data_IF_939458604742
#
_entry.id   IF_939458604742
#
_cell.length_a   1.000
_cell.length_b   1.000
_cell.length_c   1.000
_cell.angle_alpha   90.00
_cell.angle_beta   90.00
_cell.angle_gamma   90.00
#
_symmetry.space_group_name_H-M   'P 1'
#
loop_
_entity.id
_entity.type
_entity.pdbx_description
1 polymer ?
#
# COMPACT_ATOMS: atom_id res chain seq x y z
N UNK A 1 21.78 -5.62 -3.00
CA UNK A 1 21.68 -6.25 -2.12
C UNK A 1 21.58 -5.37 -1.04
N UNK A 2 21.41 -4.87 -0.13
CA UNK A 2 21.59 -3.96 1.23
C UNK A 2 22.51 -5.03 2.23
N UNK A 3 23.45 -4.14 2.76
CA UNK A 3 24.55 -4.73 3.61
C UNK A 3 23.92 -5.24 4.62
N UNK A 4 22.84 -5.35 5.11
CA UNK A 4 22.38 -5.72 5.86
C UNK A 4 21.72 -7.36 5.49
N UNK A 5 22.20 -7.71 4.21
CA UNK A 5 21.78 -9.04 3.46
C UNK A 5 20.30 -9.24 3.55
N UNK A 6 19.34 -8.29 3.91
CA UNK A 6 17.71 -8.16 3.56
C UNK A 6 17.42 -8.16 2.30
N UNK A 7 15.82 -8.72 2.26
CA UNK A 7 15.43 -8.93 0.97
C UNK A 7 14.13 -7.72 1.09
N UNK A 8 14.82 -6.70 1.15
CA UNK A 8 14.10 -5.25 0.67
C UNK A 8 13.97 -4.76 -0.49
N UNK A 9 12.73 -4.15 -0.82
CA UNK A 9 12.36 -3.38 -2.26
C UNK A 9 13.13 -2.12 -2.59
N UNK A 10 13.91 -1.65 -3.20
CA UNK A 10 14.78 -0.74 -3.53
C UNK A 10 13.80 0.18 -4.43
N UNK A 11 12.61 -0.38 -5.54
CA UNK A 11 11.52 0.54 -5.70
C UNK A 11 10.37 -0.12 -5.59
N UNK A 12 9.08 0.30 -5.67
CA UNK A 12 7.34 0.17 -5.01
C UNK A 12 7.16 1.31 -5.48
N UNK A 13 6.74 1.03 -6.78
CA UNK A 13 5.89 1.99 -7.39
C UNK A 13 4.62 1.91 -8.23
N UNK A 14 3.69 2.62 -8.17
CA UNK A 14 2.22 2.08 -8.05
C UNK A 14 1.80 3.29 -8.77
N UNK A 15 1.49 3.34 -10.09
CA UNK A 15 0.23 3.98 -10.37
C UNK A 15 -0.70 4.09 -10.53
N UNK A 16 -1.52 5.28 -9.48
CA UNK A 16 -3.08 5.18 -9.14
C UNK A 16 -3.95 5.55 -10.40
N UNK A 17 -3.27 5.74 -11.46
CA UNK A 17 -4.21 5.99 -12.90
C UNK A 17 -4.28 4.87 -13.61
N UNK A 18 -3.53 3.57 -13.33
CA UNK A 18 -3.83 2.23 -13.66
C UNK A 18 -4.21 1.58 -12.71
N UNK A 19 -3.97 1.40 -11.83
CA UNK A 19 -5.05 1.17 -11.08
C UNK A 19 -6.07 0.87 -10.68
N UNK A 20 -6.62 -0.02 -10.49
CA UNK A 20 -8.25 -0.16 -11.13
C UNK A 20 -9.15 -0.61 -9.32
N UNK A 21 -8.20 -0.61 -8.21
CA UNK A 21 -8.80 -0.79 -7.16
C UNK A 21 -9.18 -2.19 -6.74
N UNK A 22 -8.87 -3.44 -7.50
CA UNK A 22 -9.78 -4.82 -7.09
C UNK A 22 -8.91 -5.30 -5.92
N UNK A 23 -8.69 -5.14 -5.37
CA UNK A 23 -7.79 -5.51 -3.71
C UNK A 23 -6.77 -6.89 -4.02
N UNK A 24 -7.03 -7.22 -5.42
CA UNK A 24 -5.70 -8.37 -5.74
C UNK A 24 -4.79 -8.25 -5.02
N UNK A 25 -3.67 -6.95 -5.02
CA UNK A 25 -2.54 -6.65 -4.52
C UNK A 25 -2.45 -7.14 -3.11
N UNK A 26 -3.56 -6.92 -2.21
CA UNK A 26 -3.76 -7.66 -0.99
C UNK A 26 -3.38 -8.73 -0.49
N UNK A 27 -4.60 -9.43 -0.86
CA UNK A 27 -4.83 -11.10 -1.13
C UNK A 27 -3.58 -12.03 -1.53
N UNK A 28 -3.11 -11.33 -3.08
CA UNK A 28 -1.51 -11.70 -3.07
C UNK A 28 -0.55 -12.04 -2.28
N UNK A 29 -0.77 -11.02 -1.44
CA UNK A 29 1.08 -10.75 -0.49
C UNK A 29 1.02 -11.76 0.65
N UNK A 30 1.80 -12.70 0.80
CA UNK A 30 1.57 -13.81 1.67
C UNK A 30 1.96 -12.90 3.26
N UNK A 31 2.42 -11.79 3.30
CA UNK A 31 2.74 -11.14 4.33
C UNK A 31 1.91 -9.63 5.15
N UNK A 32 0.68 -9.36 4.30
CA UNK A 32 0.53 -8.25 4.48
C UNK A 32 1.30 -6.90 4.58
N UNK A 33 1.85 -6.73 3.57
CA UNK A 33 2.96 -5.64 3.09
C UNK A 33 2.67 -4.34 2.40
N UNK A 34 1.37 -4.88 1.44
CA UNK A 34 0.41 -4.05 0.96
C UNK A 34 -0.96 -3.84 0.99
N UNK A 35 -1.55 -3.54 1.67
CA UNK A 35 -3.10 -2.78 1.84
C UNK A 35 -3.84 -2.40 0.95
N UNK A 36 -5.06 -2.51 1.04
CA UNK A 36 -5.43 -1.22 0.19
C UNK A 36 -6.61 -0.74 1.32
N UNK A 37 -6.03 0.89 1.29
CA UNK A 37 -6.43 1.79 3.09
C UNK A 37 -7.82 2.54 3.04
N UNK A 38 -8.52 2.84 3.65
CA UNK A 38 -10.09 3.47 3.58
C UNK A 38 -9.85 4.87 3.19
N UNK A 39 -8.95 5.52 3.18
CA UNK A 39 -8.74 6.78 2.17
C UNK A 39 -9.33 6.98 0.65
N UNK A 40 -10.11 7.39 0.59
CA UNK A 40 -11.10 7.76 -1.16
C UNK A 40 -10.84 9.02 -1.23
N UNK A 41 -10.61 10.03 0.17
CA UNK A 41 -10.18 11.28 -0.84
C UNK A 41 -9.02 12.03 -0.77
N UNK A 42 -8.67 11.53 -1.76
CA UNK A 42 -6.81 11.80 -2.18
C UNK A 42 -6.80 12.90 -3.61
N UNK A 43 -7.61 12.93 -4.17
CA UNK A 43 -7.72 13.79 -5.89
C UNK A 43 -6.47 14.78 -5.37
N UNK A 44 -6.14 15.18 -6.59
CA UNK A 44 -4.73 15.90 -7.06
C UNK A 44 -5.01 16.79 -7.81
N UNK A 45 -4.41 17.54 -8.15
CA UNK A 45 -4.23 18.82 -9.42
C UNK A 45 -3.67 18.06 -10.58
N UNK A 46 -2.36 17.25 -10.10
CA UNK A 46 -1.65 16.98 -11.53
C UNK A 46 -1.73 15.57 -11.52
N UNK A 47 -1.03 14.97 -12.33
CA UNK A 47 -1.58 13.25 -12.75
C UNK A 47 0.24 12.46 -12.29
N UNK A 48 1.30 13.66 -12.07
CA UNK A 48 2.55 13.13 -11.60
C UNK A 48 2.01 12.78 -9.76
N UNK A 49 1.08 13.58 -9.23
CA UNK A 49 1.00 13.00 -7.98
C UNK A 49 0.53 11.53 -7.57
N UNK A 50 -0.39 11.26 -8.71
CA UNK A 50 -0.82 10.09 -8.72
C UNK A 50 0.09 8.65 -9.37
N UNK A 51 1.35 9.52 -9.16
CA UNK A 51 2.35 8.42 -9.63
C UNK A 51 3.05 8.00 -8.29
N UNK A 52 2.91 7.23 -7.38
CA UNK A 52 3.40 7.16 -5.82
C UNK A 52 4.48 6.04 -5.87
N UNK A 53 5.22 6.43 -5.36
CA UNK A 53 6.31 5.76 -5.35
C UNK A 53 6.86 5.36 -3.94
N UNK A 54 7.71 4.54 -3.42
CA UNK A 54 8.09 3.72 -2.62
C UNK A 54 7.59 4.25 -1.03
N UNK A 55 8.72 5.68 -1.16
CA UNK A 55 8.24 6.77 0.08
C UNK A 55 6.37 7.10 0.32
N UNK A 56 5.72 7.44 -0.45
CA UNK A 56 4.74 8.07 -0.57
C UNK A 56 3.57 6.78 0.42
N UNK A 57 4.05 5.58 -0.27
CA UNK A 57 3.66 4.05 -0.14
C UNK A 57 3.50 4.19 1.55
N UNK A 58 4.87 3.87 1.79
CA UNK A 58 5.30 3.74 3.23
C UNK A 58 4.48 5.34 4.19
N UNK A 59 4.65 6.05 3.45
CA UNK A 59 3.77 7.35 4.40
C UNK A 59 2.11 7.22 4.20
N UNK A 60 1.67 7.20 3.66
CA UNK A 60 0.65 6.59 3.78
C UNK A 60 0.22 5.40 4.61
N UNK A 61 1.38 4.17 4.46
CA UNK A 61 1.16 2.96 5.69
C UNK A 61 1.23 3.74 7.25
N UNK A 62 2.22 5.26 7.41
CA UNK A 62 2.13 4.91 9.10
C UNK A 62 0.84 6.02 9.12
N UNK A 63 0.40 6.46 8.33
CA UNK A 63 -0.36 7.73 8.52
C UNK A 63 -2.00 7.12 9.39
N UNK A 64 -2.20 5.34 8.36
CA UNK A 64 -3.44 4.99 8.18
C UNK A 64 -3.24 3.34 9.14
N UNK A 65 -2.06 3.60 10.07
CA UNK A 65 -1.65 1.88 10.45
C UNK A 65 -2.55 1.94 11.67
N UNK A 66 -3.29 2.61 12.53
CA UNK A 66 -4.18 1.98 13.62
C UNK A 66 -5.66 1.64 12.96
N UNK A 67 -6.11 2.08 11.60
CA UNK A 67 -7.30 1.94 10.73
C UNK A 67 -7.22 0.59 10.47
N UNK A 68 -5.90 0.39 9.41
CA UNK A 68 -5.20 -0.83 8.98
C UNK A 68 -5.49 -1.81 9.69
N UNK A 69 -4.64 -1.58 10.40
CA UNK A 69 -4.35 -3.12 11.55
C UNK A 69 -5.77 -3.41 12.71
N UNK A 70 -6.78 -2.62 12.78
CA UNK A 70 -8.32 -2.87 12.94
C UNK A 70 -9.18 -3.80 12.10
N UNK A 71 -9.16 -3.17 10.91
CA UNK A 71 -9.77 -3.93 9.61
C UNK A 71 -9.00 -5.21 9.57
N UNK A 72 -8.19 -5.23 8.97
CA UNK A 72 -7.05 -6.38 9.10
C UNK A 72 -7.44 -7.39 10.18
N UNK A 73 -7.56 -7.68 11.57
CA UNK A 73 -7.73 -8.12 12.61
C UNK A 73 -9.21 -8.62 12.36
N UNK A 74 -9.78 -7.70 12.11
CA UNK A 74 -11.74 -8.22 11.90
C UNK A 74 -11.75 -8.59 11.13
N UNK A 75 -11.12 -8.59 9.80
CA UNK A 75 -11.60 -9.80 8.48
C UNK A 75 -10.54 -10.71 8.58
N UNK A 76 -9.66 -10.85 8.86
CA UNK A 76 -8.66 -11.89 9.38
C UNK A 76 -9.26 -13.99 9.10
N UNK A 77 -10.37 -13.57 9.84
CA UNK A 77 -11.53 -14.93 9.67
C UNK A 77 -12.06 -15.17 8.12
N UNK A 78 -12.03 -13.94 7.21
CA UNK A 78 -12.45 -14.35 5.86
C UNK A 78 -11.82 -14.23 4.69
N UNK A 79 -10.11 -14.36 5.18
CA UNK A 79 -9.38 -14.47 4.31
C UNK A 79 -7.92 -15.36 4.34
#
# INVERSE_FOLDING_TARGET
>A
PREDGSRRTTRYDIDMTKCIYCGFCEEACPVDAIVEGPNFEFATETRAELFYDKQKLLDNGERWEKELAARLAADAPYR
#
